data_IF_097801339019
#
_entry.id   IF_097801339019
#
_cell.length_a   1.000
_cell.length_b   1.000
_cell.length_c   1.000
_cell.angle_alpha   90.00
_cell.angle_beta   90.00
_cell.angle_gamma   90.00
#
_symmetry.space_group_name_H-M   'P 1'
#
loop_
_entity.id
_entity.type
_entity.pdbx_description
1 polymer ?
#
# COMPACT_ATOMS: atom_id res chain seq x y z
N UNK A 1 6.95 -16.78 8.39
CA UNK A 1 5.65 -15.77 8.91
C UNK A 1 6.24 -14.70 7.32
N UNK A 2 4.59 -13.60 7.23
CA UNK A 2 4.41 -12.97 6.27
C UNK A 2 5.54 -11.52 5.85
N UNK A 3 4.87 -10.46 5.04
CA UNK A 3 5.11 -9.48 5.07
C UNK A 3 3.97 -8.75 4.28
N UNK A 4 3.79 -6.94 4.99
CA UNK A 4 2.94 -6.61 4.33
C UNK A 4 3.44 -5.09 3.82
N UNK A 5 3.22 -4.88 2.56
CA UNK A 5 3.66 -3.49 1.93
C UNK A 5 2.63 -2.97 1.30
N UNK A 6 3.26 -1.33 1.33
CA UNK A 6 2.43 -0.43 0.37
C UNK A 6 3.18 -0.09 -1.05
N UNK A 7 2.08 -0.02 -1.74
CA UNK A 7 2.93 0.11 -2.99
C UNK A 7 2.20 0.93 -3.94
N UNK A 8 2.69 1.43 -4.87
CA UNK A 8 2.37 2.68 -5.96
C UNK A 8 1.36 1.93 -6.83
N UNK A 9 -0.18 1.72 -6.97
CA UNK A 9 -1.18 1.05 -7.69
C UNK A 9 -0.82 1.48 -8.84
N UNK A 10 -0.18 2.62 -9.80
CA UNK A 10 0.26 2.61 -11.29
C UNK A 10 1.10 1.96 -11.52
N UNK A 11 2.60 2.20 -11.02
CA UNK A 11 4.22 1.68 -10.89
C UNK A 11 4.14 0.24 -9.99
N UNK A 12 3.63 0.08 -9.56
CA UNK A 12 4.11 -0.97 -8.85
C UNK A 12 5.42 -0.85 -7.59
N UNK A 13 5.89 0.10 -7.69
CA UNK A 13 6.85 0.40 -6.44
C UNK A 13 6.56 0.24 -5.18
N UNK A 14 7.45 -0.02 -4.90
CA UNK A 14 7.29 -0.39 -3.26
C UNK A 14 7.44 1.11 -2.41
N UNK A 15 6.58 1.10 -1.63
CA UNK A 15 6.95 2.64 -0.96
C UNK A 15 7.66 2.31 0.09
N UNK A 16 8.50 3.57 0.77
CA UNK A 16 9.83 3.44 1.49
C UNK A 16 9.17 3.42 2.82
N UNK A 17 9.85 2.68 3.72
CA UNK A 17 9.10 2.19 5.11
C UNK A 17 7.80 1.90 5.09
N UNK A 18 6.73 1.48 4.42
CA UNK A 18 5.78 0.69 3.77
C UNK A 18 5.64 -0.43 3.81
N UNK A 19 6.85 -1.36 4.39
CA UNK A 19 6.75 -2.88 4.82
C UNK A 19 7.43 -3.35 6.22
N UNK A 20 6.33 -3.97 6.46
CA UNK A 20 6.29 -4.51 8.14
C UNK A 20 6.23 -5.96 7.94
N UNK A 21 6.81 -6.59 9.35
CA UNK A 21 6.67 -8.18 9.03
C UNK A 21 5.43 -8.25 9.80
N UNK A 22 4.91 -9.40 9.59
CA UNK A 22 3.46 -10.03 10.50
C UNK A 22 3.63 -11.02 11.15
N UNK A 23 3.91 -10.45 12.75
CA UNK A 23 3.71 -11.14 13.66
C UNK A 23 3.01 -12.88 13.41
N UNK A 24 1.83 -12.12 13.57
CA UNK A 24 0.64 -13.78 12.86
C UNK A 24 -0.21 -13.39 12.36
N UNK A 25 -0.23 -13.87 11.42
CA UNK A 25 -1.54 -12.91 9.85
C UNK A 25 -1.38 -11.29 10.12
N UNK A 26 -2.31 -11.24 8.93
CA UNK A 26 -2.54 -10.15 8.56
C UNK A 26 -3.53 -9.88 9.93
N UNK A 27 -3.42 -8.88 10.21
CA UNK A 27 -3.89 -7.55 11.62
C UNK A 27 -3.95 -5.99 10.84
N UNK A 28 -5.03 -5.66 11.13
CA UNK A 28 -5.29 -3.84 11.05
C UNK A 28 -4.35 -3.42 11.27
N UNK A 29 -3.61 -3.30 12.56
CA UNK A 29 -2.45 -2.90 13.21
C UNK A 29 -1.15 -2.63 12.11
N UNK A 30 -1.14 -3.98 11.33
CA UNK A 30 0.10 -4.06 10.42
C UNK A 30 0.56 -3.36 9.30
N UNK A 31 -0.83 -3.00 8.49
CA UNK A 31 -1.19 -2.29 7.52
C UNK A 31 -1.55 -0.97 8.31
N UNK A 32 -2.11 -0.67 9.20
CA UNK A 32 -1.80 0.63 9.64
C UNK A 32 -0.92 1.35 9.84
N UNK A 33 0.13 0.72 10.50
CA UNK A 33 1.74 1.16 10.75
C UNK A 33 2.24 1.28 9.34
N UNK A 34 2.22 0.26 7.99
CA UNK A 34 3.03 0.34 6.74
C UNK A 34 2.12 1.80 6.02
N UNK A 35 0.93 1.69 6.37
CA UNK A 35 0.23 2.75 5.76
C UNK A 35 0.56 4.19 6.46
N UNK A 36 0.39 4.18 7.54
CA UNK A 36 0.92 5.53 8.26
C UNK A 36 1.82 6.16 7.60
N UNK A 37 3.39 5.04 7.79
CA UNK A 37 4.57 5.58 7.39
C UNK A 37 4.60 5.93 5.99
N UNK A 38 3.67 5.45 4.86
CA UNK A 38 3.24 5.61 3.39
C UNK A 38 2.92 7.16 3.49
N UNK A 39 2.09 7.68 4.27
CA UNK A 39 0.98 8.93 4.11
C UNK A 39 1.95 10.00 4.85
N UNK A 40 2.53 9.29 5.93
CA UNK A 40 3.81 10.84 6.60
C UNK A 40 4.40 11.40 5.24
N UNK A 41 4.77 10.44 4.26
CA UNK A 41 5.96 11.33 3.14
C UNK A 41 4.84 11.66 2.26
N UNK A 42 4.04 10.71 1.68
CA UNK A 42 2.67 11.27 0.05
C UNK A 42 2.22 12.84 0.84
N UNK A 43 1.64 13.18 2.50
CA UNK A 43 1.30 14.39 3.05
C UNK A 43 2.59 15.60 2.88
N UNK A 44 3.34 15.31 3.35
CA UNK A 44 4.65 15.83 3.11
C UNK A 44 4.64 16.28 1.45
N UNK A 45 4.89 15.85 0.55
CA UNK A 45 4.50 16.46 -0.86
C UNK A 45 3.41 16.98 -1.23
N UNK A 46 2.37 17.52 -0.12
CA UNK A 46 1.18 18.18 -0.25
C UNK A 46 0.24 17.55 -1.28
N UNK A 47 0.11 16.51 -1.67
CA UNK A 47 -0.97 16.11 -2.91
C UNK A 47 -2.45 15.94 -1.62
N UNK A 48 -3.24 16.39 -2.66
CA UNK A 48 -4.85 16.82 -2.25
C UNK A 48 -5.60 16.00 -2.21
N UNK A 49 -4.98 14.83 -2.84
CA UNK A 49 -6.09 13.63 -3.76
C UNK A 49 -5.41 11.98 -2.99
N UNK A 50 -6.08 11.31 -2.49
CA UNK A 50 -4.62 10.48 -1.92
C UNK A 50 -5.95 8.76 -2.37
N UNK A 51 -5.66 7.96 -3.50
CA UNK A 51 -6.23 6.63 -3.62
C UNK A 51 -5.77 5.26 -3.11
N UNK A 52 -6.46 4.97 -2.07
CA UNK A 52 -5.92 3.92 -1.24
C UNK A 52 -6.71 2.42 -1.58
N UNK A 53 -6.02 1.33 -1.98
CA UNK A 53 -6.32 0.30 -2.69
C UNK A 53 -6.42 -0.79 -1.42
N UNK A 54 -7.08 -1.36 -1.25
CA UNK A 54 -7.27 -2.60 -0.44
C UNK A 54 -8.38 -3.71 -0.33
N UNK A 55 -8.18 -5.01 -0.40
CA UNK A 55 -9.08 -5.89 -0.76
C UNK A 55 -9.97 -5.58 0.83
N UNK A 56 -10.04 -5.67 1.68
CA UNK A 56 -11.12 -5.56 2.58
C UNK A 56 -11.38 -3.83 2.81
N UNK A 57 -10.52 -2.96 2.25
CA UNK A 57 -10.75 -1.30 2.08
C UNK A 57 -12.34 -1.20 2.18
N UNK A 58 -13.38 -2.08 2.64
CA UNK A 58 -14.71 -1.27 2.56
C UNK A 58 -15.12 -2.09 4.27
N UNK A 59 -14.39 -2.38 4.65
CA UNK A 59 -14.69 -3.09 6.26
C UNK A 59 -13.15 -2.17 7.20
N UNK A 60 -11.85 -2.06 6.22
CA UNK A 60 -10.68 -1.44 6.97
C UNK A 60 -11.10 0.64 7.21
N UNK A 61 -11.66 1.08 6.42
CA UNK A 61 -11.73 2.53 6.19
C UNK A 61 -12.69 2.99 7.66
N UNK A 62 -13.30 2.41 8.03
CA UNK A 62 -14.25 2.35 8.74
C UNK A 62 -13.81 3.27 9.97
N UNK A 63 -13.12 2.76 10.57
CA UNK A 63 -11.98 3.38 11.41
C UNK A 63 -11.01 3.87 11.29
N UNK A 64 -10.30 3.99 9.83
CA UNK A 64 -9.05 4.33 9.80
C UNK A 64 -8.52 5.61 10.82
N UNK A 65 -9.68 6.70 10.32
CA UNK A 65 -9.26 7.81 11.40
C UNK A 65 -8.59 7.66 12.60
N UNK A 66 -9.70 6.97 13.50
CA UNK A 66 -9.51 6.79 14.98
C UNK A 66 -8.45 5.84 15.56
N UNK A 67 -7.55 4.98 14.07
CA UNK A 67 -6.58 4.32 14.71
C UNK A 67 -5.63 5.23 14.33
N UNK A 68 -5.57 6.05 13.58
CA UNK A 68 -4.26 6.98 12.64
C UNK A 68 -4.61 8.42 14.43
N UNK A 69 -5.36 8.48 15.16
CA UNK A 69 -5.29 9.67 16.09
C UNK A 69 -5.38 8.90 17.12
N UNK A 70 -4.81 7.29 17.46
CA UNK A 70 -4.85 6.54 18.69
C UNK A 70 -4.25 7.33 20.18
N UNK A 71 -5.40 7.76 20.93
CA UNK A 71 -4.45 8.55 22.30
C UNK A 71 -3.30 7.97 22.73
N UNK A 72 -3.62 6.75 22.65
CA UNK A 72 -2.20 6.08 23.42
C UNK A 72 -1.05 5.39 22.56
N UNK A 73 -1.36 5.34 21.36
CA UNK A 73 -0.43 5.06 20.27
C UNK A 73 -0.74 5.50 18.80
N UNK A 74 -0.41 7.18 18.91
CA UNK A 74 -0.53 7.80 17.62
C UNK A 74 -0.09 7.84 16.99
N UNK A 75 0.02 7.36 15.38
CA UNK A 75 0.87 7.08 14.10
C UNK A 75 0.88 7.70 13.40
N UNK A 76 -0.02 9.23 13.37
CA UNK A 76 -0.11 10.68 12.79
C UNK A 76 0.10 11.47 13.84
N UNK A 77 1.37 12.33 13.69
CA UNK A 77 1.05 13.37 14.93
C UNK A 77 0.12 14.34 14.66
N UNK A 78 -0.14 15.29 15.10
CA UNK A 78 -1.50 16.41 15.34
C UNK A 78 -0.84 16.91 13.99
N UNK A 79 0.21 17.90 13.16
CA UNK A 79 0.17 18.48 11.86
C UNK A 79 -0.02 17.33 10.55
N UNK A 80 0.44 16.07 10.69
CA UNK A 80 -0.31 14.66 9.53
C UNK A 80 -1.48 14.99 9.81
N UNK A 81 -2.33 14.66 10.91
CA UNK A 81 -3.65 14.34 11.05
C UNK A 81 -4.24 15.62 10.34
N UNK A 82 -3.98 17.16 10.67
CA UNK A 82 -4.60 18.26 10.05
C UNK A 82 -4.57 17.89 8.69
N UNK A 83 -3.04 17.87 7.64
CA UNK A 83 -3.21 17.82 6.32
C UNK A 83 -4.12 17.07 5.71
N UNK A 84 -4.00 15.27 6.53
CA UNK A 84 -4.69 13.95 6.28
C UNK A 84 -6.34 14.68 6.29
N UNK A 85 -7.06 15.25 7.16
CA UNK A 85 -8.23 16.09 7.05
C UNK A 85 -8.35 16.99 5.66
N UNK A 86 -7.50 17.54 5.17
CA UNK A 86 -7.69 18.29 4.05
C UNK A 86 -7.49 17.72 2.52
N UNK A 87 -7.35 16.69 3.14
CA UNK A 87 -6.83 15.00 1.45
C UNK A 87 -8.53 14.40 1.63
N UNK A 88 -8.55 14.69 0.28
CA UNK A 88 -9.91 13.92 -0.19
C UNK A 88 -9.04 12.43 -0.30
N UNK A 89 -9.35 11.61 0.50
CA UNK A 89 -8.67 9.83 0.91
C UNK A 89 -9.95 8.95 0.59
N UNK A 90 -9.50 8.85 -1.00
CA UNK A 90 -10.84 7.58 -1.26
C UNK A 90 -10.30 6.26 -1.06
N UNK A 91 -11.44 5.62 -0.96
CA UNK A 91 -11.24 4.11 -0.83
C UNK A 91 -11.25 2.92 -1.98
N UNK A 92 -10.60 2.16 -2.21
CA UNK A 92 -11.43 1.48 -3.44
C UNK A 92 -10.60 -0.44 -2.93
N UNK A 93 -11.49 -1.13 -3.27
CA UNK A 93 -11.36 -2.92 -3.25
C UNK A 93 -10.54 -2.83 -5.09
N UNK A 94 -9.73 -3.81 -5.28
CA UNK A 94 -9.29 -4.22 -6.66
C UNK A 94 -10.16 -5.21 -7.21
N UNK A 95 -9.95 -5.02 -8.25
CA UNK A 95 -11.15 -5.60 -9.33
C UNK A 95 -11.46 -6.67 -9.31
N UNK A 96 -10.17 -7.89 -9.06
CA UNK A 96 -10.34 -9.38 -8.78
C UNK A 96 -11.24 -9.61 -7.08
N UNK A 97 -10.84 -8.74 -6.77
CA UNK A 97 -11.71 -9.04 -5.44
C UNK A 97 -12.81 -8.43 -5.17
N UNK A 98 -13.51 -7.18 -5.85
CA UNK A 98 -14.17 -6.43 -5.31
C UNK A 98 -16.03 -7.36 -5.47
N UNK A 99 -15.44 -8.40 -6.27
CA UNK A 99 -16.53 -9.41 -6.89
C UNK A 99 -17.06 -10.04 -5.73
N UNK A 100 -16.04 -10.59 -4.70
CA UNK A 100 -16.29 -11.41 -3.69
C UNK A 100 -17.04 -10.27 -2.94
N UNK A 101 -17.37 -8.90 -2.78
CA UNK A 101 -18.06 -8.48 -1.58
C UNK A 101 -19.72 -8.22 -1.54
N UNK A 102 -19.68 -7.75 -0.64
CA UNK A 102 -21.61 -7.64 -0.78
C UNK A 102 -21.97 -6.71 -1.96
N UNK A 103 -22.92 -6.68 -2.27
CA UNK A 103 -23.23 -5.93 -3.76
C UNK A 103 -23.42 -4.35 -3.37
N UNK A 104 -23.63 -3.80 -2.63
CA UNK A 104 -23.30 -2.23 -2.39
C UNK A 104 -22.16 -2.07 -2.50
N UNK A 105 -21.02 -2.65 -2.07
CA UNK A 105 -19.16 -2.26 -2.53
C UNK A 105 -19.10 -2.37 -4.38
N UNK A 106 -20.06 -2.95 -4.97
CA UNK A 106 -19.75 -2.86 -6.44
C UNK A 106 -19.64 -1.59 -7.07
N UNK A 107 -20.52 -0.93 -6.25
CA UNK A 107 -20.38 0.44 -6.49
C UNK A 107 -19.82 1.55 -6.09
N UNK A 108 -19.48 1.42 -4.38
CA UNK A 108 -19.06 2.31 -3.85
C UNK A 108 -17.41 2.05 -3.63
N UNK A 109 -16.73 1.21 -3.92
CA UNK A 109 -15.56 0.70 -4.01
C UNK A 109 -14.66 0.40 -5.22
N UNK A 110 -15.52 0.89 -6.14
CA UNK A 110 -14.92 0.72 -7.63
C UNK A 110 -13.84 1.42 -8.29
N UNK A 111 -12.83 0.53 -8.88
CA UNK A 111 -11.93 1.97 -9.75
C UNK A 111 -12.88 2.40 -11.32
N UNK A 112 -13.74 1.47 -11.74
CA UNK A 112 -14.33 2.05 -13.08
C UNK A 112 -15.49 3.13 -12.53
N UNK A 113 -16.41 2.84 -11.50
CA UNK A 113 -16.70 4.71 -10.89
C UNK A 113 -15.94 5.48 -10.38
N UNK A 114 -14.67 5.19 -10.01
CA UNK A 114 -13.89 6.71 -9.63
C UNK A 114 -13.65 7.16 -10.41
N UNK A 115 -13.82 8.48 -10.20
CA UNK A 115 -12.89 9.70 -11.31
C UNK A 115 -11.18 9.82 -10.97
N UNK A 116 -10.53 9.94 -11.74
CA UNK A 116 -9.21 10.12 -11.66
C UNK A 116 -7.88 9.26 -11.77
N UNK A 117 -8.52 8.03 -11.67
CA UNK A 117 -7.84 6.51 -11.34
C UNK A 117 -7.45 6.25 -12.47
N UNK A 118 -7.05 6.63 -13.68
CA UNK A 118 -6.91 5.89 -15.05
C UNK A 118 -7.65 4.65 -14.87
N UNK A 119 -7.34 3.53 -16.11
CA UNK A 119 -7.62 2.10 -16.49
C UNK A 119 -6.83 0.88 -15.23
N UNK A 120 -7.01 1.31 -13.83
CA UNK A 120 -5.99 1.12 -12.54
C UNK A 120 -7.26 -0.16 -12.78
N UNK A 121 -6.30 -1.66 -11.84
CA UNK A 121 -7.42 -3.05 -11.24
C UNK A 121 -6.55 -2.82 -10.02
N UNK A 122 -6.16 -2.31 -9.33
CA UNK A 122 -5.49 -2.57 -8.11
C UNK A 122 -4.68 -3.65 -7.54
N UNK A 123 -5.03 -4.99 -9.07
CA UNK A 123 -3.88 -6.22 -8.55
C UNK A 123 -2.30 -5.82 -8.99
N UNK A 124 -1.43 -4.64 -8.93
CA UNK A 124 -0.25 -4.51 -9.26
C UNK A 124 0.41 -4.62 -8.22
N UNK A 125 0.06 -5.16 -6.62
CA UNK A 125 0.82 -5.78 -5.41
C UNK A 125 0.86 -7.30 -5.66
N UNK A 126 -0.36 -7.64 -6.26
CA UNK A 126 -0.32 -9.30 -6.27
C UNK A 126 1.46 -9.85 -7.36
N UNK A 127 1.31 -9.09 -8.48
CA UNK A 127 2.27 -9.38 -9.37
C UNK A 127 3.43 -8.94 -8.74
N UNK A 128 3.68 -7.86 -7.99
CA UNK A 128 5.13 -7.76 -6.91
C UNK A 128 5.34 -9.12 -6.21
N UNK A 129 4.20 -9.82 -5.64
CA UNK A 129 4.56 -10.70 -4.45
C UNK A 129 4.87 -12.40 -5.43
N UNK A 130 4.48 -12.24 -6.59
CA UNK A 130 4.45 -13.02 -7.41
C UNK A 130 5.93 -13.35 -7.37
N UNK A 131 6.54 -12.01 -7.76
CA UNK A 131 8.23 -11.49 -8.35
C UNK A 131 9.18 -12.30 -6.98
N UNK A 132 8.60 -11.85 -5.66
CA UNK A 132 8.96 -12.05 -4.52
C UNK A 132 8.92 -13.42 -3.77
N UNK A 133 8.41 -14.15 -4.41
CA UNK A 133 8.01 -15.72 -3.51
C UNK A 133 9.59 -15.97 -4.09
N UNK A 134 10.61 -16.04 -4.40
CA UNK A 134 11.75 -17.01 -4.95
C UNK A 134 12.17 -16.44 -3.23
N UNK A 135 12.43 -14.83 -3.51
CA UNK A 135 13.07 -13.96 -1.71
C UNK A 135 12.56 -14.58 -0.57
N UNK A 136 10.86 -15.30 -0.76
CA UNK A 136 10.50 -15.65 0.09
C UNK A 136 10.99 -17.43 0.69
N UNK A 137 11.64 -17.92 -0.37
CA UNK A 137 12.51 -19.27 0.00
C UNK A 137 13.55 -18.68 0.46
N UNK A 138 14.57 -18.24 -0.32
CA UNK A 138 15.95 -17.74 -0.37
C UNK A 138 16.25 -17.40 1.53
N UNK A 139 15.05 -15.93 1.89
CA UNK A 139 15.51 -15.78 2.90
C UNK A 139 14.99 -16.58 4.34
N UNK A 140 14.72 -17.93 4.02
CA UNK A 140 13.65 -18.93 5.01
C UNK A 140 14.57 -19.09 6.10
N UNK A 141 16.16 -18.91 5.79
CA UNK A 141 16.63 -19.85 6.93
C UNK A 141 17.61 -18.64 7.59
N UNK A 142 17.53 -17.40 7.03
CA UNK A 142 18.60 -16.41 7.20
C UNK A 142 17.99 -15.70 8.80
N UNK A 143 18.98 -15.33 9.44
CA UNK A 143 18.90 -14.68 10.51
C UNK A 143 17.69 -12.97 10.21
N UNK A 144 17.30 -12.80 11.63
CA UNK A 144 16.17 -11.42 11.62
C UNK A 144 16.47 -10.21 10.69
N UNK A 145 17.72 -10.24 10.81
CA UNK A 145 18.21 -8.80 10.72
C UNK A 145 18.94 -8.72 9.31
N UNK A 146 19.09 -10.04 8.85
CA UNK A 146 19.95 -10.47 7.64
C UNK A 146 18.72 -10.58 6.47
N UNK A 147 17.73 -10.86 6.88
CA UNK A 147 16.40 -11.81 6.36
C UNK A 147 15.56 -10.05 5.97
N UNK A 148 15.81 -8.97 6.65
CA UNK A 148 14.99 -7.46 6.33
C UNK A 148 15.83 -6.90 5.33
N UNK A 149 17.37 -6.78 5.36
CA UNK A 149 18.18 -6.31 4.59
C UNK A 149 17.94 -6.73 3.36
N UNK A 150 17.93 -7.96 3.31
CA UNK A 150 17.71 -9.00 2.02
C UNK A 150 16.34 -8.55 1.34
N UNK A 151 15.46 -8.31 1.81
CA UNK A 151 14.01 -7.82 1.45
C UNK A 151 14.23 -6.72 1.00
N UNK A 152 14.46 -5.48 2.02
CA UNK A 152 14.60 -4.12 1.41
C UNK A 152 15.51 -4.18 0.06
N UNK A 153 16.68 -4.48 0.12
CA UNK A 153 17.02 -4.64 -0.94
C UNK A 153 16.74 -5.14 -2.58
N UNK A 154 16.38 -6.37 -2.20
CA UNK A 154 15.53 -6.80 -3.61
C UNK A 154 14.01 -5.47 -3.66
N UNK A 155 13.54 -5.40 -2.96
CA UNK A 155 12.66 -4.28 -3.08
C UNK A 155 13.10 -2.82 -3.46
N UNK A 156 14.29 -2.52 -3.35
CA UNK A 156 14.73 -1.28 -3.38
C UNK A 156 15.46 -1.43 -4.58
N UNK A 157 16.13 -2.27 -5.49
CA UNK A 157 16.58 -3.22 -6.52
C UNK A 157 15.54 -3.29 -7.74
N UNK A 158 14.15 -3.50 -7.85
CA UNK A 158 12.82 -3.72 -8.05
C UNK A 158 12.56 -2.22 -8.58
N UNK A 159 12.64 -1.39 -7.44
CA UNK A 159 12.14 -0.27 -7.23
C UNK A 159 13.35 0.88 -8.76
N UNK A 160 14.45 0.79 -8.19
CA UNK A 160 15.56 0.98 -9.41
C UNK A 160 14.83 0.62 -10.78
N UNK A 161 15.33 -1.13 -11.48
CA UNK A 161 14.48 -1.58 -12.32
C UNK A 161 13.62 -0.44 -13.03
N UNK A 162 12.36 -0.27 -12.11
CA UNK A 162 11.23 0.22 -12.76
C UNK A 162 11.16 1.83 -12.72
N UNK A 163 12.16 2.20 -12.24
CA UNK A 163 12.61 3.88 -12.25
C UNK A 163 13.23 4.00 -13.77
N UNK A 164 13.94 3.07 -14.14
CA UNK A 164 14.96 3.21 -15.36
C UNK A 164 14.23 2.84 -16.44
N UNK A 165 13.50 2.05 -16.51
CA UNK A 165 12.52 0.99 -17.65
C UNK A 165 11.12 2.45 -17.79
N UNK A 166 10.44 2.83 -16.78
CA UNK A 166 9.30 2.95 -17.28
C UNK A 166 8.74 4.31 -17.86
N UNK A 167 10.02 5.14 -18.23
CA UNK A 167 10.20 6.69 -19.17
C UNK A 167 11.03 5.63 -20.51
N UNK A 168 11.20 5.06 -21.17
CA UNK A 168 11.84 3.85 -22.69
C UNK A 168 11.10 4.27 -23.72
N UNK A 169 9.79 4.68 -23.37
CA UNK A 169 8.84 4.47 -24.57
C UNK A 169 9.35 6.06 -25.47
N UNK A 170 10.30 5.84 -26.21
CA UNK A 170 10.32 6.97 -27.49
C UNK A 170 8.87 7.05 -27.84
N UNK A 171 8.38 8.24 -28.20
CA UNK A 171 7.04 8.55 -28.87
C UNK A 171 7.81 8.47 -30.49
N UNK A 172 7.20 7.44 -31.45
CA UNK A 172 7.87 7.34 -32.48
C UNK A 172 6.73 7.80 -32.99
#
# INVERSE_FOLDING_TARGET
SGIISITCVRSGAFELGGTVDLAKGERFVNFDFALAQALKRILALGLKRIVVSYDIACKYNIHFLKRMAHPSWPLLDEDELERLQQVELVWLVPKFHLAAHIEGCADTYSFNWTADVGRTCGEIVESNWSKMNGVATATREMGFSQRRDTIIDVMAHFNFTKAINEGMFSIE
#
